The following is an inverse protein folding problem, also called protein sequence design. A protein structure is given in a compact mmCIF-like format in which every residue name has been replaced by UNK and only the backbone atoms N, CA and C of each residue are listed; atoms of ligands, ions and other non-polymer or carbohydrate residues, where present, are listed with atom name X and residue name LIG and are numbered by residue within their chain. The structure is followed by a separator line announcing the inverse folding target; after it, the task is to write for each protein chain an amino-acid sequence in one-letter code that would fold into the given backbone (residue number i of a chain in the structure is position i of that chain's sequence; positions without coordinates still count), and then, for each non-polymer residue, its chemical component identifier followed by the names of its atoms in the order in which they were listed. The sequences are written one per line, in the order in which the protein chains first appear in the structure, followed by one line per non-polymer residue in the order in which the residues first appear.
data_IF_035910559657
#
_entry.id   IF_035910559657
#
_cell.length_a   1.000
_cell.length_b   1.000
_cell.length_c   1.000
_cell.angle_alpha   90.00
_cell.angle_beta   90.00
_cell.angle_gamma   90.00
#
_symmetry.space_group_name_H-M   'P 1'
#
loop_
_entity.id
_entity.type
_entity.pdbx_description
1 polymer ?
#
# COMPACT_ATOMS: atom_id res chain seq x y z
N UNK A 1 7.88 46.90 3.65
CA UNK A 1 6.35 46.69 3.34
C UNK A 1 5.59 45.79 4.70
N UNK A 2 4.51 46.08 5.59
CA UNK A 2 4.75 45.41 6.41
C UNK A 2 3.86 44.08 6.47
N UNK A 3 3.63 42.95 6.33
CA UNK A 3 2.73 42.14 6.25
C UNK A 3 1.25 42.25 6.48
N UNK A 4 1.27 43.45 7.72
CA UNK A 4 -0.20 43.49 8.47
C UNK A 4 -0.67 44.18 7.31
N UNK A 5 0.17 44.69 5.92
CA UNK A 5 -0.72 45.25 4.64
C UNK A 5 -1.76 44.51 3.93
N UNK A 6 -1.07 42.97 3.23
CA UNK A 6 -1.40 42.61 2.91
C UNK A 6 -2.69 41.65 3.79
N UNK A 7 -2.66 41.73 5.14
CA UNK A 7 -3.94 40.93 5.75
C UNK A 7 -4.83 42.01 5.79
N UNK A 8 -4.97 43.48 5.58
CA UNK A 8 -5.74 44.39 5.84
C UNK A 8 -6.46 44.57 4.85
N UNK A 9 -5.36 44.65 3.30
CA UNK A 9 -5.80 45.29 2.17
C UNK A 9 -7.06 44.39 1.39
N UNK A 10 -7.12 43.62 1.60
CA UNK A 10 -8.55 42.86 1.22
C UNK A 10 -7.28 42.12 -0.34
N UNK A 11 -6.07 42.23 -0.48
CA UNK A 11 -4.95 41.53 -1.64
C UNK A 11 -5.44 40.36 -1.94
N UNK A 12 -5.58 39.35 -0.24
CA UNK A 12 -5.66 37.88 -0.61
C UNK A 12 -6.57 37.69 -0.65
N UNK A 13 -7.94 38.20 -0.77
CA UNK A 13 -9.57 37.23 -1.06
C UNK A 13 -9.67 37.43 -2.36
N UNK A 14 -9.20 39.24 -2.92
CA UNK A 14 -9.11 39.06 -4.08
C UNK A 14 -7.79 38.44 -5.10
N UNK A 15 -6.75 37.86 -4.71
CA UNK A 15 -6.13 37.02 -5.08
C UNK A 15 -7.15 34.94 -4.89
N UNK A 16 -7.27 34.38 -4.18
CA UNK A 16 -8.37 33.49 -3.90
C UNK A 16 -9.41 33.37 -5.05
N UNK A 17 -9.84 34.82 -5.53
CA UNK A 17 -11.20 35.30 -6.19
C UNK A 17 -10.57 34.77 -7.19
N UNK A 18 -9.35 34.80 -7.88
CA UNK A 18 -8.94 35.51 -9.28
C UNK A 18 -9.31 36.78 -9.73
N UNK A 19 -9.33 37.38 -8.81
CA UNK A 19 -9.61 39.10 -9.18
C UNK A 19 -8.39 40.15 -9.16
N UNK A 20 -7.23 39.56 -8.66
CA UNK A 20 -6.06 40.39 -8.37
C UNK A 20 -5.23 40.61 -9.80
N UNK A 21 -4.69 41.95 -9.94
CA UNK A 21 -3.68 41.59 -10.96
C UNK A 21 -2.73 40.85 -11.21
N UNK A 22 -2.27 40.59 -12.25
CA UNK A 22 -1.13 39.70 -12.56
C UNK A 22 -0.20 40.35 -11.51
N UNK A 23 0.27 41.73 -11.99
CA UNK A 23 0.99 42.28 -11.12
C UNK A 23 1.50 42.28 -9.12
N UNK A 24 0.31 42.23 -8.82
CA UNK A 24 -0.27 41.99 -7.48
C UNK A 24 -0.03 40.60 -7.09
N UNK A 25 -0.72 39.69 -7.80
CA UNK A 25 -0.31 38.03 -7.85
C UNK A 25 0.87 37.89 -7.91
N UNK A 26 1.72 38.60 -8.62
CA UNK A 26 3.53 37.99 -8.40
C UNK A 26 4.06 39.01 -7.09
N UNK A 27 3.39 39.97 -6.81
CA UNK A 27 4.07 40.35 -5.40
C UNK A 27 3.80 39.80 -4.61
N UNK A 28 2.31 39.35 -4.36
CA UNK A 28 1.63 38.02 -3.23
C UNK A 28 2.76 37.08 -2.89
N UNK A 29 3.18 36.48 -4.61
CA UNK A 29 3.85 34.91 -4.27
C UNK A 29 4.87 35.18 -3.96
N UNK A 30 5.63 36.96 -4.20
CA UNK A 30 6.87 36.81 -4.02
C UNK A 30 6.84 36.60 -2.33
N UNK A 31 5.96 37.57 -1.64
CA UNK A 31 5.78 37.90 -0.27
C UNK A 31 5.45 36.29 0.58
N UNK A 32 5.18 35.49 -0.01
CA UNK A 32 4.42 34.16 0.45
C UNK A 32 6.17 33.38 0.74
N UNK A 33 7.00 33.28 -0.17
CA UNK A 33 8.30 32.94 -0.05
C UNK A 33 9.18 33.53 0.96
N UNK A 34 9.11 34.92 1.39
CA UNK A 34 9.55 35.54 2.68
C UNK A 34 9.16 35.24 3.79
N UNK A 35 7.51 35.33 4.21
CA UNK A 35 6.64 35.39 5.01
C UNK A 35 5.89 34.11 5.14
N UNK A 36 6.27 32.99 5.48
CA UNK A 36 4.94 32.19 5.37
C UNK A 36 3.87 31.98 6.24
N UNK A 37 3.44 32.88 7.08
CA UNK A 37 2.57 33.35 7.69
C UNK A 37 1.24 33.79 6.87
N UNK A 38 1.80 34.67 5.56
CA UNK A 38 0.60 34.65 4.38
C UNK A 38 0.43 33.99 4.03
N UNK A 39 0.68 32.44 4.24
CA UNK A 39 0.05 31.04 3.33
C UNK A 39 -0.59 30.76 4.51
N UNK A 40 -1.04 30.69 5.91
CA UNK A 40 -2.32 30.26 6.87
C UNK A 40 -3.29 31.53 6.44
N UNK A 41 -2.75 32.59 6.27
CA UNK A 41 -4.00 33.73 5.89
C UNK A 41 -4.73 33.70 4.41
N UNK A 42 -4.30 33.28 3.63
CA UNK A 42 -4.89 32.74 2.50
C UNK A 42 -5.77 31.15 2.48
N UNK A 43 -4.80 30.48 3.44
CA UNK A 43 -5.93 29.21 3.45
C UNK A 43 -6.98 29.53 3.98
N UNK A 44 -6.90 30.20 5.38
CA UNK A 44 -8.06 30.92 6.03
C UNK A 44 -8.77 31.62 5.27
N UNK A 45 -8.63 32.19 4.35
CA UNK A 45 -9.80 32.96 2.92
C UNK A 45 -10.13 32.21 1.77
N UNK A 46 -9.40 30.90 1.39
CA UNK A 46 -10.10 29.49 0.81
C UNK A 46 -11.06 28.80 2.15
N UNK A 47 -11.19 28.95 2.71
CA UNK A 47 -11.51 27.97 4.21
C UNK A 47 -13.22 28.89 4.00
N UNK A 48 -12.89 30.28 4.18
CA UNK A 48 -14.22 30.74 4.29
C UNK A 48 -14.62 30.83 3.40
N UNK A 49 -14.46 31.32 2.12
CA UNK A 49 -15.21 30.81 0.94
C UNK A 49 -15.75 29.78 0.42
N UNK A 50 -14.93 28.27 0.55
CA UNK A 50 -15.46 27.28 0.55
C UNK A 50 -16.48 26.97 1.12
N UNK A 51 -16.94 26.86 2.44
CA UNK A 51 -17.86 27.26 3.70
C UNK A 51 -19.25 28.09 2.59
N UNK A 52 -18.88 29.52 2.27
CA UNK A 52 -19.75 30.09 1.56
C UNK A 52 -20.62 29.55 0.82
N UNK A 53 -19.44 29.08 -0.32
CA UNK A 53 -19.75 28.79 -1.38
C UNK A 53 -20.69 27.12 -1.56
N UNK A 54 -20.36 26.19 -0.05
CA UNK A 54 -21.25 24.93 0.23
C UNK A 54 -22.85 25.32 0.49
N UNK A 55 -22.42 26.50 1.55
CA UNK A 55 -23.53 27.01 2.16
C UNK A 55 -24.91 27.60 0.94
N UNK A 56 -24.29 27.89 0.27
CA UNK A 56 -25.77 28.25 -1.28
C UNK A 56 -25.12 27.31 -2.36
N UNK A 57 -24.74 26.25 -2.02
CA UNK A 57 -24.83 25.15 -2.80
C UNK A 57 -25.72 24.88 -3.95
N UNK A 58 -25.77 24.90 -4.96
CA UNK A 58 -27.09 24.57 -5.95
C UNK A 58 -27.20 23.06 -6.55
N UNK A 59 -27.78 22.32 -6.43
CA UNK A 59 -27.47 20.90 -7.51
C UNK A 59 -27.47 21.11 -9.22
N UNK A 60 -26.64 20.16 -8.83
CA UNK A 60 -26.08 20.18 -10.16
C UNK A 60 -27.05 19.31 -11.04
N UNK A 61 -27.37 19.61 -12.17
CA UNK A 61 -28.01 18.94 -13.50
C UNK A 61 -27.61 17.32 -13.79
N UNK A 62 -28.28 15.80 -13.52
CA UNK A 62 -28.05 15.22 -13.18
C UNK A 62 -27.03 14.21 -14.81
N UNK A 63 -27.49 15.42 -15.81
CA UNK A 63 -26.98 15.02 -17.52
C UNK A 63 -25.69 15.29 -17.22
N UNK A 64 -24.98 16.12 -16.49
CA UNK A 64 -24.04 17.08 -16.63
C UNK A 64 -22.89 15.79 -15.82
N UNK A 65 -23.27 15.00 -14.42
CA UNK A 65 -22.77 13.97 -13.88
C UNK A 65 -22.40 12.74 -14.71
N UNK A 66 -23.24 12.31 -15.67
CA UNK A 66 -23.16 10.97 -16.65
C UNK A 66 -22.05 11.70 -17.92
N UNK A 67 -22.12 12.86 -18.07
CA UNK A 67 -21.04 13.39 -19.43
C UNK A 67 -19.77 13.44 -18.65
N UNK A 68 -19.47 14.01 -17.66
CA UNK A 68 -18.10 13.98 -16.39
C UNK A 68 -17.87 12.72 -16.62
N UNK A 69 -18.70 11.84 -16.07
CA UNK A 69 -18.34 10.41 -15.75
C UNK A 69 -17.59 9.30 -16.99
N UNK A 70 -18.31 10.08 -17.70
CA UNK A 70 -17.95 9.36 -19.01
C UNK A 70 -16.81 9.71 -19.55
N UNK A 71 -16.18 11.19 -19.96
CA UNK A 71 -15.00 11.64 -20.21
C UNK A 71 -13.53 10.46 -19.20
N UNK A 72 -14.07 10.45 -17.83
CA UNK A 72 -12.73 9.97 -16.82
C UNK A 72 -13.06 8.79 -17.44
N UNK A 73 -14.08 8.04 -17.59
CA UNK A 73 -14.15 6.40 -18.31
C UNK A 73 -13.09 6.16 -19.13
N UNK A 74 -13.01 7.56 -20.07
CA UNK A 74 -12.26 7.09 -21.40
C UNK A 74 -10.86 7.25 -21.50
N UNK A 75 -10.32 8.06 -20.66
CA UNK A 75 -8.55 8.12 -20.37
C UNK A 75 -8.93 6.92 -19.56
N UNK A 76 -9.16 6.04 -18.13
CA UNK A 76 -8.80 4.77 -18.51
C UNK A 76 -8.89 3.71 -18.95
N UNK A 77 -10.16 3.84 -20.06
CA UNK A 77 -10.51 2.73 -21.12
C UNK A 77 -9.82 2.42 -22.30
N UNK A 78 -8.69 3.52 -22.40
CA UNK A 78 -7.87 3.59 -22.93
C UNK A 78 -6.35 2.56 -23.07
N UNK A 79 -6.45 2.08 -21.77
CA UNK A 79 -5.80 0.72 -21.22
C UNK A 79 -6.21 -0.66 -21.23
N UNK A 80 -7.72 -0.81 -22.25
CA UNK A 80 -8.09 -2.31 -22.10
C UNK A 80 -9.09 -1.79 -23.94
N UNK A 81 -9.10 -0.99 -24.35
CA UNK A 81 -10.14 -0.92 -25.67
C UNK A 81 -9.07 -1.20 -27.02
N UNK A 82 -8.54 -2.31 -27.17
CA UNK A 82 -8.52 -2.75 -28.65
C UNK A 82 -9.56 -3.29 -29.33
N UNK A 83 -10.64 -2.54 -29.73
CA UNK A 83 -11.69 -3.32 -31.12
C UNK A 83 -11.96 -2.18 -31.55
N UNK A 84 -11.68 -1.90 -32.89
CA UNK A 84 -11.88 -1.24 -34.00
C UNK A 84 -12.09 0.60 -34.14
N UNK A 85 -11.42 1.51 -34.13
CA UNK A 85 -11.15 2.49 -34.39
C UNK A 85 -10.36 2.48 -35.59
N UNK A 86 -9.89 2.86 -36.69
CA UNK A 86 -9.38 2.85 -38.09
C UNK A 86 -8.48 4.77 -37.83
N UNK A 87 -7.58 4.85 -37.01
CA UNK A 87 -7.00 6.06 -36.61
C UNK A 87 -5.95 6.20 -36.93
N UNK A 88 -4.88 6.74 -37.80
CA UNK A 88 -3.67 6.48 -37.97
C UNK A 88 -2.63 7.20 -36.90
N UNK A 89 -2.41 7.01 -35.87
CA UNK A 89 -1.57 8.24 -34.75
C UNK A 89 -0.11 6.99 -34.73
N UNK A 90 1.06 7.98 -35.32
CA UNK A 90 2.14 7.54 -35.23
C UNK A 90 2.32 7.95 -34.07
N UNK A 91 2.61 6.83 -33.32
CA UNK A 91 2.96 6.78 -31.81
C UNK A 91 4.58 6.97 -31.70
N UNK A 92 4.65 8.34 -31.32
CA UNK A 92 6.23 8.48 -31.23
C UNK A 92 6.35 8.29 -29.63
N UNK A 93 6.41 6.67 -28.83
CA UNK A 93 6.30 6.74 -27.53
C UNK A 93 7.57 6.83 -26.94
N UNK A 94 7.88 7.52 -26.09
CA UNK A 94 9.66 7.36 -25.15
C UNK A 94 9.44 6.16 -24.95
N UNK A 95 10.75 5.31 -25.02
CA UNK A 95 10.98 3.73 -25.19
C UNK A 95 11.47 3.55 -23.23
N UNK A 96 10.60 3.53 -22.64
CA UNK A 96 10.47 3.55 -20.76
C UNK A 96 10.16 2.20 -20.80
N UNK A 97 10.86 1.03 -20.89
CA UNK A 97 11.11 -0.25 -20.66
C UNK A 97 11.82 -0.29 -19.61
N UNK A 98 11.06 -0.46 -18.36
CA UNK A 98 10.98 -1.50 -17.53
C UNK A 98 10.29 -1.23 -16.25
N UNK A 99 9.16 -1.55 -15.52
CA UNK A 99 8.04 -1.30 -14.80
C UNK A 99 8.43 -2.84 -14.54
N UNK A 100 9.52 -3.08 -13.80
CA UNK A 100 9.51 -4.62 -13.31
C UNK A 100 8.38 -4.68 -12.20
N UNK A 101 7.05 -5.21 -13.13
CA UNK A 101 5.91 -5.41 -12.28
C UNK A 101 5.72 -6.96 -11.71
N UNK A 102 6.38 -6.42 -10.24
CA UNK A 102 6.15 -7.59 -9.35
C UNK A 102 5.28 -8.68 -9.62
N UNK A 103 5.23 -9.31 -9.54
CA UNK A 103 3.54 -10.49 -9.80
C UNK A 103 3.18 -10.45 -9.00
N UNK A 104 1.43 -10.26 -9.02
CA UNK A 104 1.07 -9.79 -7.90
C UNK A 104 0.69 -11.19 -7.09
N UNK A 105 1.49 -12.57 -7.37
CA UNK A 105 1.10 -13.66 -6.57
C UNK A 105 1.98 -14.04 -5.55
N UNK A 106 2.83 -13.05 -5.44
CA UNK A 106 4.93 -13.23 -4.77
C UNK A 106 4.18 -13.41 -3.21
N UNK A 107 3.07 -12.62 -2.85
CA UNK A 107 2.78 -13.03 -1.52
C UNK A 107 1.78 -14.06 -1.22
N UNK A 108 1.55 -15.16 -2.27
CA UNK A 108 0.74 -16.44 -2.05
C UNK A 108 2.22 -17.77 -1.65
N UNK A 109 3.27 -17.04 -2.55
CA UNK A 109 4.90 -18.08 -2.07
C UNK A 109 4.93 -18.04 -0.57
N UNK A 110 4.99 -16.63 -0.12
CA UNK A 110 4.91 -16.81 1.10
C UNK A 110 4.50 -17.19 2.26
N UNK A 111 3.19 -17.20 2.07
CA UNK A 111 2.23 -17.77 2.66
C UNK A 111 2.39 -19.41 2.43
N UNK A 112 2.31 -19.89 1.53
CA UNK A 112 3.04 -21.12 1.33
C UNK A 112 4.16 -21.85 2.17
N UNK A 113 5.25 -21.19 1.90
CA UNK A 113 6.42 -21.14 2.64
C UNK A 113 6.16 -21.44 4.00
N UNK A 114 5.22 -20.35 4.76
CA UNK A 114 4.74 -20.07 5.93
C UNK A 114 4.46 -21.67 6.79
N UNK A 115 3.48 -21.98 6.07
CA UNK A 115 2.52 -23.25 6.14
C UNK A 115 4.04 -24.29 6.36
N UNK A 116 4.56 -24.62 4.83
CA UNK A 116 4.82 -25.60 4.77
C UNK A 116 6.56 -26.03 5.96
N UNK A 117 7.00 -24.53 6.96
CA UNK A 117 8.10 -24.69 7.82
C UNK A 117 7.15 -25.07 9.19
N UNK A 118 5.69 -24.88 9.30
CA UNK A 118 5.09 -25.39 10.29
C UNK A 118 4.98 -26.98 10.44
N UNK A 119 4.48 -27.62 9.12
CA UNK A 119 4.15 -29.16 8.89
C UNK A 119 5.69 -29.73 9.24
N UNK A 120 6.79 -29.10 8.74
CA UNK A 120 8.22 -29.59 8.96
C UNK A 120 8.68 -29.79 10.35
N UNK A 121 7.68 -28.85 11.08
CA UNK A 121 8.15 -28.82 12.50
C UNK A 121 7.81 -29.95 13.07
N UNK A 122 6.06 -29.80 12.76
CA UNK A 122 5.27 -30.73 13.36
C UNK A 122 6.09 -32.44 13.02
N UNK A 123 6.34 -32.43 11.86
CA UNK A 123 6.43 -33.75 11.07
C UNK A 123 8.33 -34.34 12.03
N UNK A 124 8.87 -33.18 12.21
CA UNK A 124 10.55 -33.52 12.91
C UNK A 124 9.91 -33.60 14.43
N UNK A 125 9.20 -32.98 15.06
CA UNK A 125 8.89 -33.23 16.39
C UNK A 125 8.46 -34.89 16.48
N UNK A 126 7.30 -35.22 15.80
CA UNK A 126 6.31 -36.39 15.35
C UNK A 126 7.85 -37.69 15.58
N UNK A 127 8.27 -37.00 14.47
CA UNK A 127 9.21 -38.64 14.00
C UNK A 127 10.79 -38.27 15.54
N UNK A 128 11.00 -37.21 16.30
CA UNK A 128 11.96 -37.43 17.30
C UNK A 128 11.07 -37.82 18.24
N UNK A 129 9.69 -37.91 18.53
CA UNK A 129 8.98 -38.49 19.55
C UNK A 129 9.27 -39.98 19.35
N UNK A 130 8.86 -40.69 18.19
CA UNK A 130 8.97 -41.83 17.72
C UNK A 130 10.11 -42.20 17.35
N UNK A 131 11.45 -41.79 16.97
CA UNK A 131 12.62 -42.26 17.49
C UNK A 131 12.96 -42.79 19.06
N UNK A 132 12.33 -41.38 19.68
CA UNK A 132 12.90 -41.80 21.45
C UNK A 132 12.29 -43.39 21.63
N UNK A 133 11.13 -43.64 21.23
CA UNK A 133 10.24 -44.66 22.03
C UNK A 133 11.30 -45.64 21.20
N UNK A 134 11.49 -46.14 19.97
CA UNK A 134 12.24 -46.97 19.18
C UNK A 134 13.90 -47.17 20.11
N UNK A 135 14.32 -45.85 20.54
CA UNK A 135 15.62 -46.64 21.47
C UNK A 135 15.51 -47.08 22.68
N UNK A 136 13.98 -46.53 23.85
CA UNK A 136 13.97 -46.86 24.71
C UNK A 136 13.61 -48.54 24.77
N UNK A 137 12.96 -48.98 23.74
CA UNK A 137 12.54 -50.72 23.32
C UNK A 137 13.60 -51.83 23.48
N UNK A 138 14.38 -50.98 22.62
CA UNK A 138 15.74 -51.61 22.07
C UNK A 138 16.59 -51.59 23.34
N UNK A 139 16.65 -50.55 24.23
CA UNK A 139 17.42 -50.86 25.45
C UNK A 139 16.97 -51.73 26.30
N UNK A 140 15.69 -51.94 26.45
CA UNK A 140 14.58 -52.92 27.41
C UNK A 140 15.04 -54.04 27.16
N UNK A 141 14.87 -54.20 25.55
CA UNK A 141 14.78 -55.74 24.98
C UNK A 141 16.51 -56.22 25.19
N UNK A 142 17.71 -55.55 24.97
CA UNK A 142 18.73 -55.95 25.25
C UNK A 142 19.16 -55.89 27.11
N UNK A 143 18.63 -55.57 27.57
CA UNK A 143 18.72 -55.44 28.64
C UNK A 143 18.17 -56.66 29.43
N UNK A 144 17.12 -57.28 29.18
CA UNK A 144 16.11 -58.49 29.33
C UNK A 144 16.68 -59.50 28.71
N UNK A 145 17.35 -59.44 27.31
CA UNK A 145 18.44 -60.43 26.72
C UNK A 145 20.03 -60.95 28.13
N UNK A 146 20.36 -59.60 28.56
CA UNK A 146 21.53 -59.63 29.56
C UNK A 146 20.97 -60.63 30.45
N UNK A 147 19.54 -60.08 31.28
CA UNK A 147 19.18 -60.59 32.59
C UNK A 147 19.27 -62.32 32.58
N UNK A 148 18.16 -62.11 31.26
CA UNK A 148 18.00 -63.90 30.73
C UNK A 148 19.16 -64.58 30.73
N UNK A 149 20.50 -63.62 29.79
CA UNK A 149 21.43 -64.81 29.68
C UNK A 149 22.32 -65.21 30.84
N UNK A 150 22.55 -64.31 31.80
CA UNK A 150 23.09 -64.37 33.14
C UNK A 150 22.10 -65.14 33.90
N UNK A 151 20.41 -65.17 34.19
CA UNK A 151 19.76 -66.32 34.95
C UNK A 151 20.01 -67.18 34.63
N UNK A 152 20.23 -67.76 33.30
CA UNK A 152 20.35 -69.06 32.58
C UNK A 152 22.30 -69.29 32.92
N UNK A 153 22.87 -68.99 32.93
CA UNK A 153 24.29 -68.99 33.77
C UNK A 153 24.46 -69.33 34.74
N UNK A 154 23.76 -68.62 36.03
CA UNK A 154 23.41 -68.85 37.28
C UNK A 154 22.75 -69.82 37.59
N UNK A 155 21.95 -70.25 37.04
CA UNK A 155 20.97 -71.73 36.93
C UNK A 155 22.09 -72.66 36.84
N UNK A 156 22.95 -72.38 36.18
CA UNK A 156 23.69 -74.18 35.19
C UNK A 156 24.67 -74.16 36.34
N UNK A 157 25.25 -73.19 37.57
CA UNK A 157 25.92 -73.51 38.56
C UNK A 157 25.47 -73.61 40.22
N UNK A 158 24.42 -74.61 40.26
CA UNK A 158 24.19 -75.64 41.04
C UNK A 158 23.70 -76.59 40.41
#
# INVERSE_FOLDING_TARGET
MELKFYIESGIIESYVLGLASETEVEELEHMRKLFPELDTEVELAERRLEKACFDEAVLPPVEIRKRVLQKVRWEYAGAQADAQSNYTFINIQPKDGSHISVHRWWKIFFIIIFILSKIFLFFAIFYYLKYRQEKERQEEHAAATVLIHVRKANIFYI
#
